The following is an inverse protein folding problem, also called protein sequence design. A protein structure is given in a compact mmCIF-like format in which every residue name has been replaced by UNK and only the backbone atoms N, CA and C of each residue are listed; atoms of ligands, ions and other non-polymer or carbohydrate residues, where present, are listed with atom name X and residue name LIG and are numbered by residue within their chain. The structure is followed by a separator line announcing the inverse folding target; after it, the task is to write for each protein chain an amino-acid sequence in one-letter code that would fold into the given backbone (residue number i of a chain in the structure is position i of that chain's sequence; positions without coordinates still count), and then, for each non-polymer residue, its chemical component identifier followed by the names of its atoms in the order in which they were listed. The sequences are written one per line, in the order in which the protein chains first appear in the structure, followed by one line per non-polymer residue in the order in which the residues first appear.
data_IF_584195998811
#
_entry.id   IF_584195998811
#
_cell.length_a   1.000
_cell.length_b   1.000
_cell.length_c   1.000
_cell.angle_alpha   90.00
_cell.angle_beta   90.00
_cell.angle_gamma   90.00
#
_symmetry.space_group_name_H-M   'P 1'
#
loop_
_entity.id
_entity.type
_entity.pdbx_description
1 polymer ?
#
# COMPACT_ATOMS: atom_id res chain seq x y z
N UNK A 1 -4.47 -17.72 -19.13
CA UNK A 1 -5.58 -17.44 -20.34
C UNK A 1 -5.38 -15.96 -20.96
N UNK A 2 -4.78 -15.03 -20.43
CA UNK A 2 -4.07 -13.82 -20.95
C UNK A 2 -3.63 -13.84 -22.07
N UNK A 3 -2.20 -14.46 -21.72
CA UNK A 3 -1.37 -15.10 -22.89
C UNK A 3 -1.88 -15.85 -24.39
N UNK A 4 -2.85 -16.96 -24.22
CA UNK A 4 -3.48 -17.34 -24.90
C UNK A 4 -4.59 -16.31 -26.10
N UNK A 5 -5.44 -15.59 -24.84
CA UNK A 5 -5.96 -14.54 -25.56
C UNK A 5 -5.25 -13.59 -26.13
N UNK A 6 -4.14 -13.09 -26.15
CA UNK A 6 -3.63 -12.21 -26.52
C UNK A 6 -2.98 -13.22 -28.32
N UNK A 7 -2.50 -13.78 -28.03
CA UNK A 7 -1.96 -14.81 -29.62
C UNK A 7 -3.40 -14.52 -30.66
N UNK A 8 -4.52 -15.13 -29.94
CA UNK A 8 -5.71 -15.10 -30.53
C UNK A 8 -6.51 -14.06 -31.54
N UNK A 9 -6.01 -13.14 -30.80
CA UNK A 9 -6.70 -11.86 -30.94
C UNK A 9 -5.60 -10.54 -31.74
N UNK A 10 -3.84 -11.05 -31.56
CA UNK A 10 -2.91 -10.42 -32.35
C UNK A 10 -2.58 -9.20 -31.20
N UNK A 11 -3.01 -9.38 -29.50
CA UNK A 11 -3.25 -8.17 -28.68
C UNK A 11 -1.67 -8.11 -27.99
N UNK A 12 -1.41 -6.97 -28.05
CA UNK A 12 0.04 -7.08 -26.86
C UNK A 12 -0.43 -7.80 -24.99
N UNK A 13 0.56 -8.60 -24.98
CA UNK A 13 0.45 -9.43 -23.81
C UNK A 13 1.72 -8.41 -23.00
N UNK A 14 0.98 -7.59 -21.98
CA UNK A 14 1.85 -7.00 -20.78
C UNK A 14 1.57 -7.82 -19.58
N UNK A 15 2.38 -7.64 -19.26
CA UNK A 15 2.98 -8.65 -17.49
C UNK A 15 3.02 -7.68 -17.04
N UNK A 16 2.40 -6.71 -15.31
CA UNK A 16 2.21 -5.87 -14.83
C UNK A 16 2.36 -6.37 -13.40
N UNK A 17 3.49 -5.78 -13.20
CA UNK A 17 3.85 -6.52 -11.57
C UNK A 17 4.10 -5.56 -10.85
N UNK A 18 3.07 -5.51 -10.12
CA UNK A 18 2.62 -3.97 -8.85
C UNK A 18 3.76 -4.30 -7.15
N UNK A 19 3.76 -6.00 -7.22
CA UNK A 19 4.15 -6.80 -6.33
C UNK A 19 5.00 -7.82 -6.96
N UNK A 20 5.90 -8.28 -5.93
CA UNK A 20 6.68 -9.20 -6.00
C UNK A 20 5.58 -10.72 -5.66
N UNK A 21 4.70 -11.16 -6.83
CA UNK A 21 3.75 -12.22 -6.56
C UNK A 21 3.94 -13.27 -5.92
N UNK A 22 5.52 -14.05 -6.36
CA UNK A 22 6.07 -15.19 -5.67
C UNK A 22 6.17 -15.07 -4.26
N UNK A 23 6.71 -13.68 -4.21
CA UNK A 23 7.32 -13.20 -2.91
C UNK A 23 6.60 -13.21 -1.97
N UNK A 24 5.16 -12.99 -1.57
CA UNK A 24 4.33 -12.50 -0.84
C UNK A 24 4.33 -13.30 0.78
N UNK A 25 3.12 -12.47 1.72
CA UNK A 25 2.89 -13.72 3.05
C UNK A 25 2.38 -14.09 2.34
N UNK A 26 2.13 -15.84 2.99
CA UNK A 26 1.39 -16.77 2.44
C UNK A 26 1.99 -17.61 0.87
N UNK A 27 3.10 -17.19 0.47
CA UNK A 27 3.67 -17.72 -0.48
C UNK A 27 4.64 -18.62 -0.07
N UNK A 28 3.95 -20.00 0.36
CA UNK A 28 5.12 -20.83 0.58
C UNK A 28 5.10 -22.15 0.01
N UNK A 29 6.27 -23.17 0.23
CA UNK A 29 6.15 -24.54 -0.39
C UNK A 29 5.90 -24.75 -1.83
N UNK A 30 4.85 -25.95 -1.86
CA UNK A 30 4.49 -26.31 -2.84
C UNK A 30 3.90 -25.04 -3.91
N UNK A 31 2.74 -23.73 -3.45
CA UNK A 31 2.38 -23.51 -3.94
C UNK A 31 2.86 -22.10 -4.44
N UNK A 32 4.05 -21.92 -3.51
CA UNK A 32 4.95 -21.07 -4.39
C UNK A 32 5.87 -21.62 -5.10
N UNK A 33 6.21 -22.37 -5.48
CA UNK A 33 6.87 -23.54 -6.47
C UNK A 33 6.09 -23.04 -7.66
N UNK A 34 4.97 -23.38 -7.85
CA UNK A 34 3.78 -23.63 -8.68
C UNK A 34 3.56 -22.23 -9.38
N UNK A 35 3.37 -21.27 -8.57
CA UNK A 35 3.46 -19.60 -8.92
C UNK A 35 4.49 -19.19 -9.73
N UNK A 36 6.10 -19.91 -8.88
CA UNK A 36 7.27 -19.59 -9.92
C UNK A 36 7.63 -20.41 -11.53
N UNK A 37 7.47 -20.91 -11.60
CA UNK A 37 6.97 -22.25 -12.52
C UNK A 37 6.26 -21.05 -13.60
N UNK A 38 4.42 -20.65 -13.26
CA UNK A 38 3.70 -20.34 -14.07
C UNK A 38 4.15 -18.86 -14.40
N UNK A 39 4.81 -18.04 -13.02
CA UNK A 39 5.97 -16.86 -13.84
C UNK A 39 6.89 -17.09 -14.56
N UNK A 40 7.38 -17.83 -14.60
CA UNK A 40 8.22 -17.80 -14.96
C UNK A 40 8.48 -18.31 -16.65
N UNK A 41 7.23 -19.30 -16.69
CA UNK A 41 6.56 -19.00 -18.45
C UNK A 41 5.89 -18.43 -19.05
N UNK A 42 5.41 -17.71 -18.15
CA UNK A 42 4.57 -16.69 -19.39
C UNK A 42 5.38 -15.42 -19.18
N UNK A 43 6.16 -14.68 -18.17
CA UNK A 43 6.99 -13.36 -18.16
C UNK A 43 7.62 -13.34 -19.04
N UNK A 44 8.79 -14.67 -19.65
CA UNK A 44 9.08 -14.71 -20.92
C UNK A 44 8.47 -14.43 -22.41
N UNK A 45 7.49 -14.41 -22.29
CA UNK A 45 6.77 -14.18 -23.54
C UNK A 45 5.61 -13.43 -22.94
N UNK A 46 5.87 -12.33 -22.26
CA UNK A 46 5.53 -11.27 -22.20
C UNK A 46 5.83 -10.27 -23.43
N UNK A 47 4.97 -9.39 -24.09
CA UNK A 47 5.88 -8.73 -24.89
C UNK A 47 6.47 -7.22 -24.28
N UNK A 48 5.97 -6.94 -22.80
CA UNK A 48 6.06 -5.73 -21.87
C UNK A 48 5.83 -6.48 -20.73
N UNK A 49 6.86 -5.89 -19.90
CA UNK A 49 7.03 -6.23 -18.33
C UNK A 49 7.12 -5.05 -17.64
N UNK A 50 5.92 -4.63 -16.96
CA UNK A 50 6.29 -3.28 -16.12
C UNK A 50 6.36 -3.39 -14.49
N UNK A 51 6.89 -2.63 -13.74
CA UNK A 51 7.41 -2.94 -12.44
C UNK A 51 6.92 -1.82 -11.86
N UNK A 52 6.90 -1.11 -10.61
CA UNK A 52 6.69 -0.10 -9.85
C UNK A 52 7.49 0.73 -9.28
N UNK A 53 8.96 0.03 -9.00
CA UNK A 53 10.50 0.38 -8.81
C UNK A 53 11.57 -0.16 -9.43
N UNK A 54 12.54 0.39 -9.15
CA UNK A 54 14.23 -0.14 -9.77
C UNK A 54 14.40 -1.61 -9.04
N UNK A 55 14.10 -1.31 -7.55
CA UNK A 55 14.43 -2.74 -6.79
C UNK A 55 13.49 -4.08 -6.91
N UNK A 56 12.10 -4.03 -7.57
CA UNK A 56 11.66 -4.70 -8.02
C UNK A 56 12.07 -5.13 -9.54
N UNK A 57 12.51 -4.33 -10.40
CA UNK A 57 12.74 -4.58 -12.00
C UNK A 57 14.46 -5.09 -12.03
N UNK A 58 15.57 -5.00 -10.73
CA UNK A 58 16.74 -5.46 -10.82
C UNK A 58 16.20 -6.98 -10.53
N UNK A 59 15.49 -7.32 -9.15
CA UNK A 59 14.87 -8.65 -9.14
C UNK A 59 14.01 -9.57 -10.17
N UNK A 60 13.60 -9.22 -11.15
CA UNK A 60 13.17 -10.01 -12.04
C UNK A 60 14.23 -10.03 -12.83
N UNK A 61 14.65 -9.10 -12.91
CA UNK A 61 16.57 -9.25 -14.11
C UNK A 61 17.39 -10.36 -13.81
N UNK A 62 17.65 -10.34 -12.25
CA UNK A 62 18.11 -11.54 -11.73
C UNK A 62 17.61 -13.16 -11.85
N UNK A 63 15.99 -13.03 -11.55
CA UNK A 63 15.31 -14.03 -10.67
C UNK A 63 15.07 -14.95 -12.31
N UNK A 64 15.35 -13.70 -13.68
CA UNK A 64 14.32 -14.15 -15.18
C UNK A 64 14.97 -13.46 -15.97
N UNK A 65 16.43 -14.20 -16.64
CA UNK A 65 17.28 -13.58 -16.85
C UNK A 65 16.80 -13.54 -18.27
N UNK A 66 17.25 -12.21 -19.17
CA UNK A 66 16.47 -12.23 -20.47
C UNK A 66 14.89 -11.27 -20.46
N UNK A 67 14.94 -11.05 -19.17
CA UNK A 67 13.44 -9.97 -19.26
C UNK A 67 13.97 -8.69 -18.40
N UNK A 68 13.87 -7.55 -19.24
CA UNK A 68 14.09 -6.48 -18.63
C UNK A 68 12.86 -5.50 -18.42
N UNK A 69 12.85 -5.21 -17.26
CA UNK A 69 11.14 -4.52 -17.04
C UNK A 69 11.37 -3.04 -16.85
N UNK A 70 10.21 -2.21 -17.41
CA UNK A 70 10.59 -1.14 -17.59
C UNK A 70 9.77 -0.53 -16.03
N UNK A 71 10.28 0.39 -15.64
CA UNK A 71 9.73 1.15 -14.40
C UNK A 71 8.74 1.99 -14.62
N UNK A 72 7.86 1.81 -13.63
CA UNK A 72 6.61 2.95 -14.15
C UNK A 72 5.92 2.94 -12.62
N UNK A 73 6.48 4.19 -12.09
CA UNK A 73 6.26 4.13 -10.78
C UNK A 73 4.59 4.86 -10.47
N UNK A 74 4.20 4.43 -9.51
CA UNK A 74 2.75 5.23 -8.84
C UNK A 74 2.72 5.99 -8.64
N UNK A 75 2.10 7.07 -9.39
CA UNK A 75 2.11 8.62 -9.18
C UNK A 75 0.74 8.93 -8.77
N UNK A 76 0.30 9.29 -7.48
CA UNK A 76 -0.78 9.87 -6.69
C UNK A 76 -1.52 11.01 -8.12
N UNK A 77 -2.57 10.94 -8.34
CA UNK A 77 -3.16 11.98 -8.59
C UNK A 77 -4.94 12.51 -8.15
N UNK A 78 -4.64 13.38 -7.43
CA UNK A 78 -5.67 13.90 -6.51
C UNK A 78 -6.47 15.47 -7.07
N UNK A 79 -7.31 15.59 -5.71
CA UNK A 79 -7.78 16.83 -5.99
C UNK A 79 -7.22 17.85 -5.41
N UNK A 80 -7.16 19.33 -5.92
CA UNK A 80 -6.92 20.21 -4.84
C UNK A 80 -7.24 20.63 -3.56
N UNK A 81 -6.60 21.09 -3.02
CA UNK A 81 -7.69 21.45 -1.20
C UNK A 81 -6.68 20.54 -0.71
N UNK A 82 -7.26 21.19 0.66
CA UNK A 82 -7.00 20.23 2.15
C UNK A 82 -8.15 20.34 3.16
N UNK A 83 -8.57 18.76 3.28
CA UNK A 83 -9.63 18.46 4.45
C UNK A 83 -9.37 18.51 5.63
N UNK A 84 -10.05 19.70 6.33
CA UNK A 84 -9.44 20.21 7.79
C UNK A 84 -9.81 18.79 8.91
N UNK A 85 -9.04 17.93 8.72
CA UNK A 85 -9.30 17.02 9.95
C UNK A 85 -9.78 17.22 11.59
N UNK A 86 -8.93 18.66 11.44
CA UNK A 86 -8.86 18.60 12.75
C UNK A 86 -9.93 19.52 13.55
N UNK A 87 -10.91 20.14 12.48
CA UNK A 87 -12.40 20.97 12.38
C UNK A 87 -12.96 19.81 12.50
N UNK A 88 -12.94 18.75 11.42
CA UNK A 88 -14.01 17.86 11.47
C UNK A 88 -14.18 16.61 12.65
N UNK A 89 -13.03 16.52 13.40
CA UNK A 89 -12.55 15.58 14.63
C UNK A 89 -13.00 16.47 15.91
N UNK A 90 -12.61 17.78 16.27
CA UNK A 90 -12.52 18.02 17.11
C UNK A 90 -11.51 18.35 18.19
N UNK A 91 -10.22 18.12 16.98
CA UNK A 91 -8.42 18.33 17.45
C UNK A 91 -8.01 19.31 17.52
N UNK A 92 -7.57 20.08 18.87
CA UNK A 92 -6.83 21.57 18.93
C UNK A 92 -5.87 21.45 17.69
N UNK A 93 -6.09 22.46 17.21
CA UNK A 93 -5.61 23.54 16.14
C UNK A 93 -3.85 22.97 16.53
N UNK A 94 -3.05 23.07 17.94
CA UNK A 94 -1.68 22.74 18.21
C UNK A 94 -1.23 21.67 18.43
N UNK A 95 -2.37 20.84 18.39
CA UNK A 95 -1.84 19.11 18.82
C UNK A 95 -1.37 18.18 17.36
N UNK A 96 -0.30 17.75 17.41
CA UNK A 96 0.24 16.77 16.41
C UNK A 96 -0.92 15.72 16.18
N UNK A 97 -0.84 15.92 14.74
CA UNK A 97 -2.25 14.72 13.49
C UNK A 97 -1.30 13.94 12.58
N UNK A 98 -1.64 12.68 13.56
CA UNK A 98 -0.82 11.89 12.54
C UNK A 98 -2.09 11.04 11.40
N UNK A 99 -2.07 10.37 10.73
CA UNK A 99 -2.96 9.88 9.44
C UNK A 99 -2.30 8.26 9.28
N UNK A 100 -2.91 7.49 9.12
CA UNK A 100 -2.86 6.00 8.68
C UNK A 100 -4.24 6.07 7.51
N UNK A 101 -3.93 6.31 6.39
CA UNK A 101 -4.62 6.05 5.01
C UNK A 101 -4.82 4.54 4.78
N UNK A 102 -5.85 3.89 4.56
CA UNK A 102 -5.87 2.51 3.59
C UNK A 102 -6.45 1.43 4.50
N UNK A 103 -5.59 0.08 3.74
CA UNK A 103 -6.53 -0.90 4.36
C UNK A 103 -6.06 -1.83 5.86
N UNK A 104 -6.83 -1.74 6.42
CA UNK A 104 -6.27 -1.93 8.37
C UNK A 104 -6.67 -3.43 8.36
N UNK A 105 -4.89 -4.14 8.03
CA UNK A 105 -5.13 -5.44 7.81
C UNK A 105 -3.66 -6.03 8.57
N UNK A 106 -3.44 -7.15 8.81
CA UNK A 106 -2.20 -7.72 9.51
C UNK A 106 -1.06 -7.31 8.27
N UNK A 107 0.16 -7.08 9.04
CA UNK A 107 1.53 -6.23 7.77
C UNK A 107 1.26 -4.81 7.88
N UNK A 108 0.46 -4.05 8.53
CA UNK A 108 0.52 -2.69 8.67
C UNK A 108 0.72 -2.01 9.66
N UNK A 109 1.19 -3.01 10.88
CA UNK A 109 1.59 -2.43 12.28
C UNK A 109 0.60 -1.89 12.97
N UNK A 110 -0.99 -2.11 12.64
CA UNK A 110 -2.05 -1.12 12.87
C UNK A 110 -2.07 -1.74 14.75
N UNK A 111 -1.79 -2.80 15.15
CA UNK A 111 -1.94 -2.96 16.75
C UNK A 111 -0.56 -1.78 17.25
N UNK A 112 0.43 -1.77 16.92
CA UNK A 112 2.13 -1.17 17.21
C UNK A 112 1.33 0.04 17.17
N UNK A 113 0.74 0.95 16.22
CA UNK A 113 0.40 2.12 16.31
C UNK A 113 -0.23 2.54 17.54
N UNK A 114 -1.45 1.65 17.49
CA UNK A 114 -2.91 1.91 18.48
C UNK A 114 -2.17 2.30 20.03
N UNK A 115 -1.53 1.38 20.14
CA UNK A 115 -0.21 1.34 21.60
C UNK A 115 0.62 2.32 21.54
N UNK A 116 1.23 2.71 20.61
CA UNK A 116 2.36 3.89 20.87
C UNK A 116 1.47 5.34 20.95
N UNK A 117 -0.30 5.60 20.60
CA UNK A 117 -0.65 6.21 20.86
C UNK A 117 -2.05 6.36 22.35
N UNK A 118 -1.56 5.15 22.32
CA UNK A 118 -2.15 5.13 23.68
C UNK A 118 -1.46 5.25 25.04
N UNK A 119 -0.08 5.41 24.63
CA UNK A 119 0.69 5.81 25.67
C UNK A 119 0.83 7.54 25.40
N UNK A 120 0.91 8.35 24.44
CA UNK A 120 0.95 9.59 24.32
C UNK A 120 -0.61 10.33 23.66
N UNK A 121 -0.86 10.65 25.01
CA UNK A 121 -2.71 11.08 24.95
C UNK A 121 -2.83 12.50 24.03
N UNK A 122 -1.49 13.39 23.75
CA UNK A 122 -1.09 14.44 23.55
C UNK A 122 -1.08 14.79 22.36
N UNK A 123 -1.23 13.02 21.53
CA UNK A 123 -0.71 13.15 19.59
C UNK A 123 -2.03 12.60 19.43
N UNK A 124 -2.81 12.96 17.99
CA UNK A 124 -3.50 12.32 17.53
C UNK A 124 -3.26 11.26 16.76
N UNK A 125 -3.92 10.37 16.39
CA UNK A 125 -4.02 9.80 14.95
C UNK A 125 -5.35 9.49 14.36
N UNK A 126 -5.79 9.46 13.13
CA UNK A 126 -6.58 8.57 12.48
C UNK A 126 -6.50 7.92 11.15
N UNK A 127 -7.43 6.91 11.85
CA UNK A 127 -7.19 5.79 11.14
C UNK A 127 -8.48 5.97 10.10
N UNK A 128 -8.15 6.40 8.64
CA UNK A 128 -9.16 6.21 7.29
C UNK A 128 -8.73 4.70 6.47
N UNK A 129 -10.02 4.12 6.40
CA UNK A 129 -10.35 2.76 6.22
C UNK A 129 -10.65 2.16 6.38
N UNK A 130 -10.76 0.87 5.35
CA UNK A 130 -11.80 -1.20 6.25
C UNK A 130 -10.61 -1.69 5.91
N UNK A 131 -10.45 -2.84 6.82
CA UNK A 131 -10.23 -4.07 6.89
C UNK A 131 -10.75 -4.55 8.01
N UNK A 132 -9.34 -6.13 8.22
CA UNK A 132 -9.77 -6.81 9.00
C UNK A 132 -9.63 -6.88 10.61
N UNK A 133 -8.72 -5.18 10.41
CA UNK A 133 -8.05 -4.68 12.20
C UNK A 133 -9.00 -3.65 12.02
N UNK A 134 -9.88 -3.16 11.75
CA UNK A 134 -11.29 -2.20 11.94
C UNK A 134 -11.74 -2.30 12.92
N UNK A 135 -12.18 -3.78 13.68
CA UNK A 135 -12.64 -4.03 15.06
C UNK A 135 -12.10 -3.72 15.90
N UNK A 136 -10.66 -3.79 15.88
CA UNK A 136 -9.18 -3.05 17.08
C UNK A 136 -9.15 -1.52 16.98
N UNK A 137 -9.40 -1.11 15.95
CA UNK A 137 -8.99 0.22 15.62
C UNK A 137 -10.51 1.23 16.59
N UNK A 138 -11.55 0.51 16.31
CA UNK A 138 -13.10 1.36 16.70
C UNK A 138 -12.99 1.20 18.19
N UNK A 139 -12.70 0.09 18.51
CA UNK A 139 -12.66 -0.25 19.88
C UNK A 139 -11.31 0.33 20.78
N UNK A 140 -10.40 0.67 20.30
CA UNK A 140 -9.14 1.50 20.65
C UNK A 140 -9.99 3.02 20.72
N UNK A 141 -10.47 3.93 19.20
CA UNK A 141 -11.32 5.01 19.59
C UNK A 141 -12.57 5.22 20.29
N UNK A 142 -12.76 4.21 20.92
CA UNK A 142 -13.78 4.25 21.62
C UNK A 142 -13.66 4.34 23.17
N UNK A 143 -12.59 4.02 23.38
CA UNK A 143 -11.44 4.07 24.63
C UNK A 143 -10.58 5.38 24.90
N UNK A 144 -10.11 6.10 23.34
CA UNK A 144 -9.27 6.65 24.02
C UNK A 144 -9.48 7.82 22.91
N UNK A 145 -9.50 9.67 23.50
CA UNK A 145 -9.77 10.63 22.55
C UNK A 145 -9.04 10.88 21.90
N UNK A 146 -7.64 10.49 21.63
CA UNK A 146 -6.91 10.94 20.62
C UNK A 146 -6.39 9.84 19.60
N UNK A 147 -7.11 8.59 19.68
CA UNK A 147 -6.85 7.91 18.59
C UNK A 147 -8.83 7.61 17.67
N UNK A 148 -8.72 8.60 16.37
CA UNK A 148 -9.93 8.78 15.58
C UNK A 148 -9.57 7.31 14.37
N UNK A 149 -10.98 7.43 13.73
CA UNK A 149 -11.73 6.54 13.13
C UNK A 149 -12.54 7.52 12.19
N UNK A 150 -11.92 7.08 10.79
CA UNK A 150 -13.30 7.45 9.18
C UNK A 150 -13.01 6.44 8.33
N UNK A 151 -14.76 6.52 8.10
CA UNK A 151 -14.85 5.94 6.94
C UNK A 151 -13.74 5.74 5.56
N UNK A 152 -13.66 4.65 4.66
CA UNK A 152 -12.84 4.79 3.62
C UNK A 152 -13.09 5.79 2.78
N UNK A 153 -12.81 6.83 1.93
CA UNK A 153 -12.86 7.38 1.11
C UNK A 153 -12.47 7.54 0.02
N UNK A 154 -12.82 8.39 -1.26
CA UNK A 154 -12.86 7.95 -2.34
C UNK A 154 -10.93 8.36 -3.01
N UNK A 155 -10.73 7.80 -3.85
CA UNK A 155 -9.19 8.00 -4.25
C UNK A 155 -8.81 9.52 -4.81
N UNK A 156 -9.31 10.19 -4.93
CA UNK A 156 -9.37 11.33 -5.30
C UNK A 156 -9.03 12.36 -4.44
N UNK A 157 -10.08 12.11 -2.98
CA UNK A 157 -9.81 12.93 -1.51
C UNK A 157 -8.48 12.07 -0.89
N UNK A 158 -8.30 11.45 -1.07
CA UNK A 158 -6.74 11.14 -0.34
C UNK A 158 -5.65 11.69 -0.12
N UNK A 159 -5.30 12.58 -1.47
CA UNK A 159 -4.24 13.36 -1.12
C UNK A 159 -4.56 14.69 -0.53
N UNK A 160 -5.92 15.52 -0.17
CA UNK A 160 -6.33 16.71 0.45
C UNK A 160 -6.64 16.42 2.15
N UNK A 161 -6.67 15.01 2.42
CA UNK A 161 -6.88 14.18 3.35
C UNK A 161 -5.39 14.21 3.93
N UNK A 162 -4.52 13.86 3.66
CA UNK A 162 -3.29 13.21 3.61
C UNK A 162 -2.45 14.85 3.86
N UNK A 163 -2.69 16.43 3.18
CA UNK A 163 -3.03 17.08 3.39
C UNK A 163 -2.98 17.97 4.99
N UNK A 164 -4.23 17.27 5.24
CA UNK A 164 -4.60 17.73 6.26
C UNK A 164 -4.47 17.23 7.68
N UNK A 165 -2.98 16.49 7.55
CA UNK A 165 -2.71 15.78 8.84
C UNK A 165 -0.91 16.16 8.36
N UNK A 166 0.12 16.30 9.78
CA UNK A 166 1.19 16.43 10.08
C UNK A 166 2.37 15.86 9.37
N UNK A 167 1.74 13.90 9.81
CA UNK A 167 2.15 13.05 9.54
C UNK A 167 1.94 11.75 9.13
N UNK A 168 2.25 11.45 8.10
CA UNK A 168 1.05 10.41 7.21
C UNK A 168 2.18 8.86 7.67
N UNK A 169 1.49 8.11 8.09
CA UNK A 169 2.14 6.82 8.72
C UNK A 169 1.66 5.97 7.33
N UNK A 170 3.34 5.53 6.94
CA UNK A 170 3.30 4.26 6.34
C UNK A 170 4.25 3.16 6.88
N UNK A 171 3.77 2.22 8.61
CA UNK A 171 4.61 1.40 8.65
C UNK A 171 4.15 -0.52 8.29
N UNK A 172 4.73 -0.85 7.09
CA UNK A 172 4.78 -1.88 6.83
C UNK A 172 5.83 -3.04 6.99
N UNK A 173 5.45 -4.11 7.73
CA UNK A 173 5.98 -5.12 8.18
C UNK A 173 7.01 -5.70 7.20
N UNK A 174 8.54 -5.72 7.18
CA UNK A 174 9.76 -6.58 6.61
C UNK A 174 9.05 -8.12 6.20
N UNK A 175 8.08 -9.11 6.76
CA UNK A 175 8.05 -9.82 6.88
C UNK A 175 7.92 -10.91 5.77
N UNK A 176 8.30 -10.27 4.50
CA UNK A 176 8.58 -10.78 3.09
C UNK A 176 9.29 -10.14 2.57
N UNK A 177 9.65 -10.62 1.26
CA UNK A 177 10.66 -10.19 0.44
C UNK A 177 9.57 -9.05 -0.20
N UNK A 178 8.35 -9.17 -0.92
CA UNK A 178 7.49 -8.17 -1.77
C UNK A 178 7.26 -7.24 -0.69
N UNK A 179 7.22 -7.32 0.57
CA UNK A 179 6.56 -5.79 1.19
C UNK A 179 8.34 -5.53 1.49
N UNK A 180 9.47 -5.59 1.29
CA UNK A 180 10.81 -5.20 1.96
C UNK A 180 11.31 -4.00 0.59
N UNK A 181 10.43 -4.44 -0.68
CA UNK A 181 11.16 -4.30 -1.92
C UNK A 181 9.67 -3.35 -2.46
N UNK A 182 8.31 -3.06 -1.57
CA UNK A 182 7.47 -2.57 -2.07
C UNK A 182 7.72 -0.91 -2.09
N UNK A 183 6.54 -0.39 -2.68
CA UNK A 183 6.84 1.32 -3.03
C UNK A 183 5.03 1.63 -2.40
N UNK A 184 4.43 1.53 -1.22
CA UNK A 184 3.33 1.95 -1.11
C UNK A 184 2.66 3.05 -1.35
N UNK A 185 1.31 2.76 -1.79
CA UNK A 185 0.48 4.31 -2.39
C UNK A 185 0.66 5.28 -1.80
N UNK A 186 0.76 4.93 -0.33
CA UNK A 186 0.33 5.99 0.36
C UNK A 186 1.83 6.76 1.08
N UNK A 187 2.72 6.36 0.60
CA UNK A 187 3.80 6.66 0.48
C UNK A 187 3.95 7.96 -0.06
N UNK A 188 3.57 7.42 -1.33
CA UNK A 188 3.65 8.58 -3.00
C UNK A 188 2.62 9.48 -2.60
N UNK A 189 1.49 9.20 -2.02
CA UNK A 189 0.74 10.40 -1.98
C UNK A 189 1.12 11.04 -0.35
N UNK A 190 2.21 10.56 0.74
CA UNK A 190 2.28 11.16 1.53
C UNK A 190 3.69 12.89 1.08
N UNK A 191 4.37 11.94 0.22
CA UNK A 191 5.02 12.69 -0.93
C UNK A 191 4.88 13.66 -1.76
N UNK A 192 3.73 13.11 -2.17
CA UNK A 192 3.00 14.34 -3.18
C UNK A 192 1.84 15.69 -2.39
N UNK A 193 1.81 15.41 -1.10
CA UNK A 193 0.76 16.26 -0.41
C UNK A 193 1.67 17.40 0.37
#
# INVERSE_FOLDING_TARGET
LAHALARRTGAVFAYNAHELETETVGSAGLRQRLQRVIERRYIRRADVVSVVNESIAQWYREAYPGVDPVVVTNAPTGAEGVIDLRAQLGIPQDALLYLHSGYLAPGRNIPLILRAFEQVPSTHVVFVGAGALLPEVERAAATHPNIHRLPPVEPDQVLAMTRGADVALCLIESGCLSHRMSTPNKMMEAFAA
#
